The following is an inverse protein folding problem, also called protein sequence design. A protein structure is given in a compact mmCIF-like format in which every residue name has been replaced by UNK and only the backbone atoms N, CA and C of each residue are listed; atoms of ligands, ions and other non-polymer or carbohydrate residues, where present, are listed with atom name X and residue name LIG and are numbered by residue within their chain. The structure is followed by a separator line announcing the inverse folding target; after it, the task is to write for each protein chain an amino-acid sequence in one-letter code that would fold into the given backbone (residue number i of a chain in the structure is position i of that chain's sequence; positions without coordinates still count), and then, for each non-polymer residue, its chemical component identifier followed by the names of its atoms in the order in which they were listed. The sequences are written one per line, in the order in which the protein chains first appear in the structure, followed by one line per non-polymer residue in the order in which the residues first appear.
data_IF_283653179891
#
_entry.id   IF_283653179891
#
_cell.length_a   1.000
_cell.length_b   1.000
_cell.length_c   1.000
_cell.angle_alpha   90.00
_cell.angle_beta   90.00
_cell.angle_gamma   90.00
#
_symmetry.space_group_name_H-M   'P 1'
#
loop_
_entity.id
_entity.type
_entity.pdbx_description
1 polymer ?
#
# COMPACT_ATOMS: atom_id res chain seq x y z
N UNK A 1 7.08 15.73 18.23
CA UNK A 1 6.93 15.07 18.55
C UNK A 1 5.56 14.04 19.04
N UNK A 2 5.06 13.40 17.99
CA UNK A 2 3.65 12.84 18.54
C UNK A 2 4.04 11.96 19.32
N UNK A 3 4.04 11.46 20.59
CA UNK A 3 3.61 10.38 21.22
C UNK A 3 2.73 9.26 21.12
N UNK A 4 2.58 8.56 20.00
CA UNK A 4 1.65 7.14 20.20
C UNK A 4 1.53 6.68 21.63
N UNK A 5 0.62 6.32 22.40
CA UNK A 5 0.51 5.90 23.70
C UNK A 5 0.41 4.36 22.76
N UNK A 6 1.09 3.63 23.91
CA UNK A 6 1.71 2.17 24.16
C UNK A 6 0.72 1.44 23.34
N UNK A 7 0.83 0.41 22.18
CA UNK A 7 0.87 -1.29 22.35
C UNK A 7 -0.54 -1.79 21.36
N UNK A 8 -1.03 -0.77 20.53
CA UNK A 8 -1.77 -1.95 19.39
C UNK A 8 -1.41 -1.23 17.87
N UNK A 9 -0.60 -1.27 17.95
CA UNK A 9 -0.10 -1.25 15.97
C UNK A 9 -0.76 -2.72 15.33
N UNK A 10 -0.97 -2.34 13.61
CA UNK A 10 -1.31 -3.57 13.14
C UNK A 10 -0.19 -4.88 13.20
N UNK A 11 -0.65 -5.60 13.67
CA UNK A 11 0.59 -6.74 13.88
C UNK A 11 0.71 -7.09 12.04
N UNK A 12 2.06 -7.81 11.83
CA UNK A 12 2.19 -8.35 10.95
C UNK A 12 0.70 -8.94 10.02
N UNK A 13 0.21 -10.04 10.71
CA UNK A 13 -1.45 -10.75 9.79
C UNK A 13 -2.02 -9.42 9.63
N UNK A 14 -2.34 -8.32 10.30
CA UNK A 14 -3.38 -7.37 9.63
C UNK A 14 -2.90 -6.29 8.28
N UNK A 15 -1.52 -6.10 8.56
CA UNK A 15 -1.51 -5.69 7.56
C UNK A 15 -1.13 -6.59 6.41
N UNK A 16 -0.85 -7.60 6.14
CA UNK A 16 -1.18 -8.78 5.19
C UNK A 16 -2.22 -8.46 4.59
N UNK A 17 -3.33 -8.49 5.68
CA UNK A 17 -4.84 -8.97 5.23
C UNK A 17 -4.67 -7.40 4.56
N UNK A 18 -4.01 -5.91 4.99
CA UNK A 18 -4.22 -5.12 4.52
C UNK A 18 -3.89 -5.00 2.79
N UNK A 19 -2.76 -5.21 3.04
CA UNK A 19 -1.57 -5.46 1.83
C UNK A 19 -2.54 -6.43 0.62
N UNK A 20 -3.26 -7.58 1.11
CA UNK A 20 -4.06 -8.44 -0.12
C UNK A 20 -5.40 -7.41 -0.44
N UNK A 21 -6.34 -7.31 0.38
CA UNK A 21 -7.20 -6.27 0.04
C UNK A 21 -7.20 -5.35 -0.81
N UNK A 22 -6.06 -4.61 -0.82
CA UNK A 22 -5.67 -3.15 -1.36
C UNK A 22 -5.13 -3.29 -3.09
N UNK A 23 -4.19 -4.38 -2.62
CA UNK A 23 -3.21 -4.87 -4.19
C UNK A 23 -4.28 -6.19 -5.01
N UNK A 24 -4.43 -7.06 -4.40
CA UNK A 24 -5.13 -7.87 -5.17
C UNK A 24 -7.08 -7.95 -5.29
N UNK A 25 -7.19 -7.78 -3.92
CA UNK A 25 -9.12 -7.59 -4.04
C UNK A 25 -9.76 -6.27 -4.65
N UNK A 26 -8.34 -5.17 -4.87
CA UNK A 26 -9.16 -3.80 -4.77
C UNK A 26 -10.06 -2.99 -3.81
N UNK A 27 -10.30 -3.11 -2.59
CA UNK A 27 -11.64 -3.51 -1.58
C UNK A 27 -11.47 -2.23 -1.60
N UNK A 28 -12.20 -1.05 -1.29
CA UNK A 28 -12.64 0.52 -0.82
C UNK A 28 -12.64 -0.01 0.52
N UNK A 29 -11.95 1.32 0.97
CA UNK A 29 -11.46 1.57 2.80
C UNK A 29 -12.54 0.73 3.36
N UNK A 30 -13.99 1.07 3.08
CA UNK A 30 -15.00 1.24 3.87
C UNK A 30 -15.12 -0.54 3.82
N UNK A 31 -15.28 -1.32 3.23
CA UNK A 31 -14.86 -2.63 2.99
C UNK A 31 -13.96 -3.33 3.98
N UNK A 32 -12.56 -2.70 3.73
CA UNK A 32 -11.90 -2.84 4.62
C UNK A 32 -11.68 -3.08 5.80
N UNK A 33 -12.19 -2.08 6.10
CA UNK A 33 -12.53 -1.68 7.54
C UNK A 33 -13.43 -2.66 8.60
N UNK A 34 -14.96 -2.90 7.68
CA UNK A 34 -15.71 -4.03 7.86
C UNK A 34 -15.14 -5.64 8.13
N UNK A 35 -14.30 -5.80 7.11
CA UNK A 35 -13.67 -7.16 6.99
C UNK A 35 -12.61 -7.17 8.31
N UNK A 36 -12.25 -6.48 8.80
CA UNK A 36 -11.04 -6.15 9.45
C UNK A 36 -11.70 -6.09 11.07
N UNK A 37 -12.67 -5.10 11.28
CA UNK A 37 -13.55 -5.78 12.32
C UNK A 37 -14.09 -6.45 12.77
N UNK A 38 -14.57 -7.48 11.50
CA UNK A 38 -15.02 -9.09 11.84
C UNK A 38 -14.23 -9.70 11.89
N UNK A 39 -12.93 -10.08 10.82
CA UNK A 39 -11.50 -11.16 11.38
C UNK A 39 -11.20 -10.69 13.07
N UNK A 40 -10.65 -9.13 13.18
CA UNK A 40 -10.04 -9.02 14.72
C UNK A 40 -11.00 -8.29 15.35
N UNK A 41 -12.41 -8.69 15.97
CA UNK A 41 -13.02 -7.70 17.05
C UNK A 41 -11.96 -7.09 18.31
N UNK A 42 -10.97 -7.62 18.69
CA UNK A 42 -10.45 -7.18 19.56
C UNK A 42 -9.87 -5.86 19.62
N UNK A 43 -9.45 -5.59 18.03
CA UNK A 43 -8.62 -4.59 17.44
C UNK A 43 -9.49 -3.15 17.19
N UNK A 44 -9.11 -2.09 17.83
CA UNK A 44 -9.69 -0.88 17.32
C UNK A 44 -9.39 -0.58 16.25
N UNK A 45 -9.73 -0.66 14.64
CA UNK A 45 -9.46 0.12 14.11
C UNK A 45 -9.84 1.43 13.30
N UNK A 46 -8.83 2.40 13.33
CA UNK A 46 -8.87 3.72 13.34
C UNK A 46 -8.83 3.78 11.85
N UNK A 47 -9.40 4.75 11.36
CA UNK A 47 -9.91 4.36 9.35
C UNK A 47 -8.72 5.77 9.68
N UNK A 48 -7.87 6.58 10.17
CA UNK A 48 -6.03 7.32 9.85
C UNK A 48 -5.75 6.12 9.91
N UNK A 49 -5.72 5.08 10.45
CA UNK A 49 -3.93 4.67 10.88
C UNK A 49 -4.38 3.33 9.83
N UNK A 50 -5.45 2.93 9.20
CA UNK A 50 -5.90 2.13 7.75
C UNK A 50 -5.67 2.98 6.46
N UNK A 51 -5.70 4.54 6.58
CA UNK A 51 -5.28 5.21 5.69
C UNK A 51 -3.67 5.25 5.79
N UNK A 52 -3.07 5.54 6.15
CA UNK A 52 -1.87 5.29 6.91
C UNK A 52 -1.01 4.05 6.19
N UNK A 53 -1.72 3.11 6.25
CA UNK A 53 -1.22 1.70 5.84
C UNK A 53 -1.28 1.45 4.35
N UNK A 54 -2.75 1.91 4.03
CA UNK A 54 -3.20 2.00 2.54
C UNK A 54 -2.10 2.70 1.66
N UNK A 55 -1.90 3.76 2.14
CA UNK A 55 -0.74 4.73 1.33
C UNK A 55 0.35 4.24 1.70
N UNK A 56 0.96 3.39 2.04
CA UNK A 56 2.18 2.67 2.86
C UNK A 56 2.36 1.42 1.32
N UNK A 57 1.34 0.75 1.16
CA UNK A 57 1.07 0.08 -0.14
C UNK A 57 0.96 0.68 -1.69
N UNK A 58 0.60 1.68 -1.78
CA UNK A 58 0.42 2.38 -2.90
C UNK A 58 1.66 3.12 -3.10
N UNK A 59 2.17 2.62 -4.55
CA UNK A 59 3.35 3.54 -5.18
C UNK A 59 3.08 4.59 -4.94
N UNK A 60 4.06 5.72 -4.21
CA UNK A 60 4.19 7.12 -4.25
C UNK A 60 3.71 7.85 -5.37
N UNK A 61 3.41 8.78 -6.09
CA UNK A 61 3.38 9.01 -7.07
C UNK A 61 4.84 9.49 -7.66
N UNK A 62 5.53 9.97 -6.84
CA UNK A 62 6.81 9.98 -6.69
C UNK A 62 7.42 8.61 -7.39
N UNK A 63 7.49 7.58 -6.70
CA UNK A 63 8.10 6.36 -6.79
C UNK A 63 7.75 5.77 -8.26
N UNK A 64 5.92 6.09 -8.36
CA UNK A 64 5.74 5.88 -9.99
C UNK A 64 6.45 6.46 -11.07
N UNK A 65 6.67 7.66 -10.54
CA UNK A 65 7.50 8.83 -11.86
C UNK A 65 8.95 7.94 -11.69
N UNK A 66 9.22 7.73 -10.76
CA UNK A 66 10.92 6.75 -10.97
C UNK A 66 10.66 5.82 -11.65
N UNK A 67 10.05 5.21 -11.39
CA UNK A 67 9.56 4.24 -12.67
C UNK A 67 9.63 3.98 -13.77
N UNK A 68 8.23 4.91 -13.76
CA UNK A 68 8.05 5.59 -15.19
C UNK A 68 9.40 5.68 -16.08
N UNK A 69 10.25 7.05 -15.65
CA UNK A 69 11.73 7.09 -16.02
C UNK A 69 12.93 6.45 -16.39
N UNK A 70 12.71 4.94 -15.08
CA UNK A 70 13.37 4.01 -16.26
C UNK A 70 12.81 3.50 -16.70
N UNK A 71 11.64 2.97 -17.21
CA UNK A 71 11.02 2.03 -18.08
C UNK A 71 11.00 2.65 -19.49
N UNK A 72 10.90 4.14 -19.19
CA UNK A 72 11.41 5.32 -20.45
C UNK A 72 13.03 4.81 -20.87
N UNK A 73 13.35 5.59 -20.15
CA UNK A 73 15.00 5.31 -20.42
C UNK A 73 15.43 3.69 -21.13
N UNK A 74 14.87 2.78 -20.40
CA UNK A 74 15.39 1.46 -20.90
C UNK A 74 14.60 1.23 -22.64
N UNK A 75 13.29 1.73 -22.81
CA UNK A 75 12.58 1.82 -24.26
C UNK A 75 13.41 2.31 -25.21
N UNK A 76 14.29 3.29 -24.65
CA UNK A 76 15.00 4.05 -25.57
C UNK A 76 16.68 3.67 -25.96
N UNK A 77 16.63 3.08 -25.04
CA UNK A 77 17.89 2.38 -25.06
C UNK A 77 17.40 1.08 -25.99
N UNK A 78 16.83 0.25 -25.83
CA UNK A 78 16.28 -1.01 -26.72
C UNK A 78 15.71 -0.39 -28.22
N UNK A 79 15.56 0.48 -28.63
CA UNK A 79 15.61 1.17 -29.91
C UNK A 79 16.49 1.92 -30.06
N UNK A 80 17.86 1.84 -29.40
CA UNK A 80 19.12 2.34 -30.24
C UNK A 80 20.03 0.83 -30.68
N UNK A 81 19.40 0.02 -30.07
CA UNK A 81 20.03 -1.34 -30.09
C UNK A 81 18.98 -2.26 -31.22
N UNK A 82 17.48 -1.99 -31.53
CA UNK A 82 17.42 -2.60 -32.63
C UNK A 82 17.08 -2.06 -34.00
N UNK A 83 17.93 -0.90 -34.13
CA UNK A 83 17.98 -0.25 -35.15
C UNK A 83 19.70 -0.29 -35.99
N UNK A 84 19.83 -1.55 -35.40
CA UNK A 84 21.21 -1.84 -36.35
C UNK A 84 21.09 -3.49 -37.39
#
# INVERSE_FOLDING_TARGET
RIEFEDGKKFTTSILDDVKFMTISCKFRVTAQRRFLEGKYPSYLIYLKDLYAVIQSFHPTSKSLSNDTVQVSNWLDQQKAMDSH
#
